data_IF_009615148814
#
_entry.id   IF_009615148814
#
_cell.length_a   1.000
_cell.length_b   1.000
_cell.length_c   1.000
_cell.angle_alpha   90.00
_cell.angle_beta   90.00
_cell.angle_gamma   90.00
#
_symmetry.space_group_name_H-M   'P 1'
#
loop_
_entity.id
_entity.type
_entity.pdbx_description
1 polymer ?
#
# COMPACT_ATOMS: atom_id res chain seq x y z
N UNK A 1 -7.45 -8.19 -29.98
CA UNK A 1 -6.81 -7.17 -28.37
C UNK A 1 -7.70 -5.63 -28.61
N UNK A 2 -8.55 -5.90 -27.61
CA UNK A 2 -9.53 -4.31 -26.91
C UNK A 2 -8.50 -3.70 -25.88
N UNK A 3 -7.64 -2.90 -26.58
CA UNK A 3 -7.35 -1.96 -24.96
C UNK A 3 -8.27 -0.89 -24.21
N UNK A 4 -8.23 -1.32 -23.33
CA UNK A 4 -9.16 -0.89 -22.22
C UNK A 4 -8.78 0.76 -22.08
N UNK A 5 -9.73 1.57 -22.71
CA UNK A 5 -9.47 3.06 -22.26
C UNK A 5 -9.17 3.46 -20.93
N UNK A 6 -8.44 4.42 -20.89
CA UNK A 6 -8.16 4.55 -19.50
C UNK A 6 -9.05 5.66 -19.14
N UNK A 7 -9.82 5.44 -17.97
CA UNK A 7 -10.89 6.59 -17.27
C UNK A 7 -10.00 7.40 -16.81
N UNK A 8 -11.10 8.64 -16.70
CA UNK A 8 -10.54 10.10 -16.82
C UNK A 8 -9.84 10.17 -14.82
N UNK A 9 -9.63 8.88 -13.97
CA UNK A 9 -9.46 8.81 -12.96
C UNK A 9 -8.01 8.29 -13.12
N UNK A 10 -7.98 7.44 -13.64
CA UNK A 10 -6.29 6.83 -13.83
C UNK A 10 -5.48 7.84 -14.56
N UNK A 11 -5.77 8.95 -15.65
CA UNK A 11 -5.31 9.47 -15.93
C UNK A 11 -4.84 10.80 -15.25
N UNK A 12 -5.72 11.27 -14.03
CA UNK A 12 -5.56 12.32 -13.07
C UNK A 12 -4.28 11.85 -12.15
N UNK A 13 -4.33 10.68 -12.28
CA UNK A 13 -3.43 10.11 -10.88
C UNK A 13 -2.16 9.77 -11.69
N UNK A 14 -1.83 9.44 -13.29
CA UNK A 14 -0.83 9.17 -13.69
C UNK A 14 -0.41 10.47 -14.39
N UNK A 15 -0.98 11.93 -14.47
CA UNK A 15 -0.05 12.96 -14.56
C UNK A 15 0.13 13.41 -12.52
N UNK A 16 -0.74 13.46 -11.83
CA UNK A 16 -0.50 13.56 -10.47
C UNK A 16 0.61 13.15 -10.13
N UNK A 17 1.07 11.87 -10.28
CA UNK A 17 2.79 11.07 -10.22
C UNK A 17 4.01 11.79 -10.93
N UNK A 18 3.10 12.57 -12.51
CA UNK A 18 4.32 12.84 -13.15
C UNK A 18 4.93 14.56 -12.70
N UNK A 19 3.89 15.56 -12.04
CA UNK A 19 4.06 16.43 -10.95
C UNK A 19 5.29 15.72 -9.94
N UNK A 20 4.19 15.13 -9.67
CA UNK A 20 5.13 14.46 -8.17
C UNK A 20 6.86 14.30 -8.47
N UNK A 21 7.24 13.40 -9.50
CA UNK A 21 8.52 13.17 -9.61
C UNK A 21 9.06 14.17 -10.07
N UNK A 22 8.41 15.16 -11.25
CA UNK A 22 9.17 16.33 -11.73
C UNK A 22 9.64 17.67 -10.38
N UNK A 23 8.32 17.50 -9.52
CA UNK A 23 9.05 18.44 -7.76
C UNK A 23 9.97 17.79 -7.17
N UNK A 24 9.78 16.51 -6.65
CA UNK A 24 11.03 15.77 -6.41
C UNK A 24 12.25 15.80 -6.50
N UNK A 25 12.33 15.92 -8.19
CA UNK A 25 13.50 16.31 -8.81
C UNK A 25 14.45 17.92 -8.76
N UNK A 26 13.51 18.75 -8.45
CA UNK A 26 13.98 20.08 -8.00
C UNK A 26 14.00 20.43 -6.82
N UNK A 27 12.94 19.99 -5.64
CA UNK A 27 13.09 20.05 -4.70
C UNK A 27 12.64 18.84 -3.34
N UNK A 28 13.62 18.12 -3.23
CA UNK A 28 13.13 16.67 -1.96
C UNK A 28 12.88 16.76 -0.95
N UNK A 29 13.66 17.80 -0.72
CA UNK A 29 13.42 18.24 1.18
C UNK A 29 11.87 18.38 1.37
N UNK A 30 11.59 19.50 0.71
CA UNK A 30 10.17 20.20 0.59
C UNK A 30 9.06 19.27 0.54
N UNK A 31 9.42 18.07 -0.96
CA UNK A 31 8.50 17.69 -1.13
C UNK A 31 8.45 16.08 0.45
N UNK A 32 9.28 16.33 0.91
CA UNK A 32 9.81 15.23 2.12
C UNK A 32 8.61 16.09 3.35
N UNK A 33 9.16 16.79 3.81
CA UNK A 33 7.98 17.43 4.61
C UNK A 33 6.42 17.82 4.35
N UNK A 34 5.77 18.00 2.85
CA UNK A 34 4.65 17.86 2.51
C UNK A 34 3.83 16.40 2.58
N UNK A 35 5.11 15.69 2.32
CA UNK A 35 4.56 14.19 2.64
C UNK A 35 4.26 13.43 4.24
N UNK A 36 5.12 13.90 5.15
CA UNK A 36 5.10 13.74 6.49
C UNK A 36 4.47 14.54 7.04
N UNK A 37 3.49 15.74 6.67
CA UNK A 37 2.03 16.20 6.75
C UNK A 37 0.71 15.65 6.15
N UNK A 38 1.26 15.22 5.04
CA UNK A 38 -0.64 14.46 4.25
C UNK A 38 -0.18 12.88 5.00
N UNK A 39 0.59 12.39 5.81
CA UNK A 39 0.75 11.35 6.44
C UNK A 39 0.29 11.44 7.70
N UNK A 40 0.53 12.63 8.29
CA UNK A 40 0.25 12.85 9.50
C UNK A 40 -1.45 13.02 9.55
N UNK A 41 -1.74 13.76 8.63
CA UNK A 41 -2.95 13.94 8.01
C UNK A 41 -4.46 12.18 7.26
N UNK A 42 -3.40 11.27 7.89
CA UNK A 42 -4.04 10.13 6.69
C UNK A 42 -4.11 10.61 5.60
N UNK A 43 -4.06 11.20 4.73
CA UNK A 43 -4.04 11.54 3.11
C UNK A 43 -2.82 10.60 3.01
N UNK A 44 -2.99 9.34 3.06
CA UNK A 44 -1.87 8.41 2.27
C UNK A 44 -1.71 8.55 0.95
N UNK A 45 -2.58 8.18 0.44
CA UNK A 45 -2.55 8.67 -1.04
C UNK A 45 -1.66 9.77 -1.77
N UNK A 46 -1.74 10.67 -1.19
CA UNK A 46 -0.74 11.70 -1.71
C UNK A 46 0.45 11.58 -1.69
N UNK A 47 1.14 10.69 -0.32
CA UNK A 47 2.57 10.38 -0.02
C UNK A 47 2.64 8.95 0.15
N UNK A 48 2.73 8.31 -1.29
CA UNK A 48 2.53 6.73 -1.02
C UNK A 48 4.13 6.53 -0.25
N UNK A 49 3.80 5.32 0.51
CA UNK A 49 5.18 4.79 1.33
C UNK A 49 5.38 4.18 0.30
N UNK A 50 7.35 4.28 0.38
CA UNK A 50 8.31 4.35 -0.29
C UNK A 50 8.46 2.55 0.03
N UNK A 51 7.98 1.59 -0.57
CA UNK A 51 8.66 0.50 -0.75
C UNK A 51 10.24 -0.06 -0.81
N UNK A 52 11.19 0.23 0.04
CA UNK A 52 12.45 -0.33 -0.54
C UNK A 52 12.33 -1.38 -1.76
N UNK A 53 13.59 -1.38 -2.01
CA UNK A 53 13.58 -2.12 -3.87
C UNK A 53 13.83 -3.90 -3.12
N UNK A 54 14.62 -3.81 -2.19
CA UNK A 54 14.89 -5.15 -1.57
C UNK A 54 13.50 -5.80 -0.43
N UNK A 55 12.77 -4.65 -0.01
CA UNK A 55 11.33 -5.14 0.60
C UNK A 55 10.23 -5.23 -0.32
N UNK A 56 10.85 -5.19 -1.76
CA UNK A 56 10.11 -5.35 -3.06
C UNK A 56 10.26 -6.84 -3.31
N UNK A 57 11.34 -7.06 -3.66
CA UNK A 57 11.99 -8.33 -4.17
C UNK A 57 11.57 -9.62 -3.51
N UNK A 58 11.46 -9.71 -1.69
CA UNK A 58 10.94 -10.87 -1.58
C UNK A 58 9.84 -10.42 -0.64
N UNK A 59 9.55 -9.10 -0.63
CA UNK A 59 8.12 -8.85 0.21
C UNK A 59 6.90 -9.52 0.09
N UNK A 60 6.68 -9.77 -1.25
CA UNK A 60 5.39 -10.42 -1.42
C UNK A 60 5.08 -11.77 -0.97
N UNK A 61 6.27 -12.39 -0.93
CA UNK A 61 6.39 -14.07 -0.67
C UNK A 61 6.67 -14.14 1.31
N UNK A 62 6.73 -12.98 1.59
CA UNK A 62 7.02 -12.70 2.81
C UNK A 62 5.94 -12.93 3.99
N UNK A 63 5.84 -13.97 5.10
CA UNK A 63 4.82 -14.47 5.81
C UNK A 63 5.18 -13.00 7.21
N UNK A 64 4.18 -11.98 7.58
CA UNK A 64 4.34 -10.74 7.85
C UNK A 64 3.37 -10.56 9.10
N UNK A 65 4.13 -10.36 10.50
CA UNK A 65 2.49 -9.61 11.30
C UNK A 65 2.20 -8.49 11.10
N UNK A 66 0.70 -8.50 11.78
CA UNK A 66 -0.03 -7.51 11.37
C UNK A 66 0.49 -5.79 11.42
N UNK A 67 1.44 -5.09 11.93
CA UNK A 67 2.04 -4.51 12.56
C UNK A 67 2.93 -3.91 11.44
N UNK A 68 3.54 -5.17 10.88
CA UNK A 68 4.68 -4.91 10.30
C UNK A 68 4.07 -4.58 8.88
N UNK A 69 3.36 -5.50 8.19
CA UNK A 69 2.54 -4.98 7.60
C UNK A 69 1.76 -3.86 7.34
N UNK A 70 1.35 -3.17 8.04
CA UNK A 70 1.03 -1.63 8.11
C UNK A 70 2.14 -0.74 8.21
N UNK A 71 2.99 -0.83 8.38
CA UNK A 71 4.38 -0.23 8.61
C UNK A 71 4.70 0.02 6.80
N UNK A 72 5.28 -1.50 6.60
CA UNK A 72 5.58 -1.52 4.99
C UNK A 72 4.90 -1.00 4.38
N UNK A 73 3.31 -1.44 4.08
CA UNK A 73 2.62 -1.86 3.28
C UNK A 73 1.19 -0.64 3.35
N UNK A 74 1.04 -0.33 4.57
CA UNK A 74 -0.21 0.79 4.74
C UNK A 74 -1.30 0.62 5.15
N UNK A 75 -1.51 -0.66 5.50
CA UNK A 75 -2.65 -1.28 5.58
C UNK A 75 -2.89 -1.59 6.77
N UNK A 76 -4.10 -0.94 7.44
CA UNK A 76 -3.71 -0.56 9.12
C UNK A 76 -4.02 -2.44 9.67
N UNK A 77 -3.15 -2.63 10.59
CA UNK A 77 -3.47 -3.90 11.37
C UNK A 77 -4.93 -4.37 12.16
N UNK A 78 -5.46 -3.80 12.39
CA UNK A 78 -6.95 -3.79 12.30
C UNK A 78 -7.87 -4.29 11.36
N UNK A 79 -8.01 -3.67 10.29
CA UNK A 79 -8.21 -4.20 9.10
C UNK A 79 -7.74 -5.37 8.26
N UNK A 80 -6.63 -5.95 8.62
CA UNK A 80 -6.07 -7.67 8.75
C UNK A 80 -6.87 -8.45 9.83
N UNK A 81 -6.75 -7.93 11.24
CA UNK A 81 -7.48 -8.76 12.23
C UNK A 81 -8.86 -8.91 11.54
N UNK A 82 -9.72 -7.90 10.73
CA UNK A 82 -11.32 -8.00 10.40
C UNK A 82 -11.40 -8.75 9.07
N UNK A 83 -10.24 -8.64 8.68
CA UNK A 83 -10.33 -10.16 6.79
C UNK A 83 -9.94 -11.37 8.09
N UNK A 84 -8.88 -11.51 8.37
CA UNK A 84 -8.76 -12.75 9.13
C UNK A 84 -10.14 -13.08 9.70
N UNK A 85 -10.86 -12.54 10.41
CA UNK A 85 -12.08 -12.73 11.14
C UNK A 85 -13.24 -13.14 10.26
N UNK A 86 -13.23 -12.48 8.93
CA UNK A 86 -13.98 -12.68 7.85
C UNK A 86 -13.92 -13.79 7.04
N UNK A 87 -12.53 -14.70 7.54
CA UNK A 87 -12.08 -15.43 6.80
C UNK A 87 -11.33 -15.54 5.27
N UNK A 88 -10.97 -14.10 5.04
CA UNK A 88 -10.48 -13.46 4.25
C UNK A 88 -9.07 -13.66 3.65
N UNK A 89 -8.29 -13.84 5.04
CA UNK A 89 -7.24 -13.94 5.03
C UNK A 89 -6.53 -15.72 5.92
N UNK A 90 -5.59 -16.21 5.37
CA UNK A 90 -4.85 -17.24 6.09
C UNK A 90 -4.16 -17.07 6.92
N UNK A 91 -4.59 -17.55 8.35
CA UNK A 91 -3.38 -16.85 9.50
C UNK A 91 -2.49 -18.27 9.23
N UNK A 92 -1.20 -17.93 9.60
CA UNK A 92 -0.07 -18.54 8.98
C UNK A 92 1.35 -18.46 10.31
N UNK A 93 0.30 -17.74 11.35
CA UNK A 93 1.20 -17.80 12.58
C UNK A 93 1.02 -18.71 13.39
N UNK A 94 1.72 -18.45 15.15
CA UNK A 94 1.48 -19.58 16.02
C UNK A 94 0.20 -18.50 16.65
N UNK A 95 -0.45 -19.59 17.65
CA UNK A 95 -1.30 -19.25 18.63
C UNK A 95 -1.28 -17.70 19.07
N UNK A 96 -1.82 -16.78 19.14
CA UNK A 96 -2.22 -15.99 19.17
C UNK A 96 -0.74 -14.80 18.59
N UNK A 97 -0.78 -15.42 17.95
CA UNK A 97 0.87 -14.32 16.93
C UNK A 97 0.20 -14.65 15.78
N UNK A 98 -0.41 -14.29 15.07
CA UNK A 98 -1.19 -14.09 13.67
C UNK A 98 0.14 -13.99 12.65
N UNK A 99 0.23 -14.48 11.49
CA UNK A 99 0.67 -13.51 10.52
C UNK A 99 0.52 -14.04 9.02
N UNK A 100 0.76 -12.91 8.22
CA UNK A 100 -0.35 -13.33 7.24
C UNK A 100 0.83 -13.18 6.10
N UNK A 101 1.16 -13.99 4.92
CA UNK A 101 1.49 -13.51 3.32
C UNK A 101 1.09 -12.16 3.01
N UNK A 102 1.98 -11.67 2.87
CA UNK A 102 1.68 -10.19 1.75
C UNK A 102 0.95 -10.12 0.50
N UNK A 103 0.92 -10.93 -0.10
CA UNK A 103 0.63 -11.48 -1.33
C UNK A 103 -1.00 -11.45 -1.59
N UNK A 104 -1.37 -12.55 -0.40
CA UNK A 104 -2.49 -12.16 0.27
C UNK A 104 -3.22 -11.38 0.48
N UNK A 105 -2.59 -10.33 1.51
CA UNK A 105 -3.11 -9.20 1.73
C UNK A 105 -3.48 -8.67 0.96
N UNK A 106 -2.36 -7.98 -0.25
CA UNK A 106 -2.69 -6.95 -1.07
C UNK A 106 -3.51 -7.52 -2.37
N UNK A 107 -3.67 -9.04 -2.44
CA UNK A 107 -4.84 -9.70 -3.24
C UNK A 107 -6.30 -8.84 -2.64
N UNK A 108 -6.96 -9.42 -1.25
CA UNK A 108 -8.01 -8.80 -0.33
C UNK A 108 -7.98 -7.76 -0.86
N UNK A 109 -6.82 -6.10 -0.82
CA UNK A 109 -7.30 -5.06 -0.44
C UNK A 109 -7.20 -4.96 -2.32
N UNK A 110 -7.07 -5.11 -3.48
CA UNK A 110 -7.35 -4.86 -4.65
C UNK A 110 -8.53 -5.36 -4.85
N UNK A 111 -9.35 -6.52 -4.94
CA UNK A 111 -10.25 -7.21 -4.92
C UNK A 111 -11.69 -6.24 -4.50
N UNK A 112 -11.08 -5.60 -3.05
CA UNK A 112 -12.02 -4.64 -2.31
C UNK A 112 -12.05 -3.15 -3.29
N UNK A 113 -11.13 -3.05 -4.10
CA UNK A 113 -10.39 -1.31 -4.80
C UNK A 113 -11.84 -1.06 -6.10
N UNK A 114 -11.69 -1.84 -6.57
CA UNK A 114 -12.60 -2.35 -7.70
C UNK A 114 -13.98 -2.99 -7.55
N UNK A 115 -14.47 -3.32 -6.68
CA UNK A 115 -15.89 -3.38 -5.91
C UNK A 115 -16.69 -1.97 -5.26
#
# INVERSE_FOLDING_TARGET
MSGAQRTSLEWARQIAHAYRNALRAVDPDRCAKLDALARKRGQRWIAPTSIPAAAAEHGLDSVLPPKLIEQTWGIPAATLYGWKSKGLLVDRGERRAPRFLVRDVLEVQARRRTA
#
